data_IF_720635052536
#
_entry.id   IF_720635052536
#
_cell.length_a   1.000
_cell.length_b   1.000
_cell.length_c   1.000
_cell.angle_alpha   90.00
_cell.angle_beta   90.00
_cell.angle_gamma   90.00
#
_symmetry.space_group_name_H-M   'P 1'
#
loop_
_entity.id
_entity.type
_entity.pdbx_description
1 polymer ?
#
# COMPACT_ATOMS: atom_id res chain seq x y z
N UNK A 1 8.28 2.50 -17.80
CA UNK A 1 7.39 2.78 -16.40
C UNK A 1 7.00 3.99 -16.65
N UNK A 2 5.76 4.43 -15.80
CA UNK A 2 5.64 6.19 -15.66
C UNK A 2 6.10 6.39 -13.77
N UNK A 3 7.16 7.09 -13.60
CA UNK A 3 7.00 7.37 -11.95
C UNK A 3 6.02 7.52 -11.38
N UNK A 4 5.34 6.86 -10.35
CA UNK A 4 4.09 6.96 -9.36
C UNK A 4 4.61 8.56 -8.87
N UNK A 5 3.20 8.98 -8.83
CA UNK A 5 3.07 10.21 -8.46
C UNK A 5 3.42 10.36 -7.07
N UNK A 6 4.15 11.32 -6.53
CA UNK A 6 4.62 11.77 -5.19
C UNK A 6 3.48 11.24 -3.74
N UNK A 7 2.13 12.24 -3.98
CA UNK A 7 0.62 11.87 -3.50
C UNK A 7 0.57 10.24 -3.05
N UNK A 8 0.83 9.53 -4.26
CA UNK A 8 0.24 7.95 -4.54
C UNK A 8 1.31 7.64 -3.34
N UNK A 9 2.14 7.65 -3.64
CA UNK A 9 3.58 7.06 -2.70
C UNK A 9 3.66 6.83 -1.17
N UNK A 10 3.20 8.66 -1.31
CA UNK A 10 2.83 8.82 0.17
C UNK A 10 2.04 7.75 1.09
N UNK A 11 1.19 8.04 0.42
CA UNK A 11 0.05 6.59 1.31
C UNK A 11 0.33 5.47 0.86
N UNK A 12 0.93 4.95 -0.02
CA UNK A 12 1.68 3.41 -0.13
C UNK A 12 2.53 3.55 0.82
N UNK A 13 3.29 4.39 1.20
CA UNK A 13 4.16 3.86 2.19
C UNK A 13 3.37 4.25 3.46
N UNK A 14 2.49 5.41 4.02
CA UNK A 14 1.92 5.14 5.10
C UNK A 14 1.38 4.20 5.46
N UNK A 15 0.65 3.29 4.48
CA UNK A 15 -0.28 2.17 4.51
C UNK A 15 0.66 1.04 4.60
N UNK A 16 1.99 0.73 4.29
CA UNK A 16 2.59 -0.32 4.09
C UNK A 16 3.29 -0.63 5.40
N UNK A 17 3.68 1.30 6.31
CA UNK A 17 4.22 1.66 7.69
C UNK A 17 3.44 0.58 8.94
N UNK A 18 2.08 0.29 8.29
CA UNK A 18 1.33 -0.25 9.89
C UNK A 18 0.51 -1.97 9.32
N UNK A 19 0.79 -2.00 8.31
CA UNK A 19 0.70 -3.50 7.48
C UNK A 19 1.99 -4.50 8.26
N UNK A 20 1.53 -5.85 8.72
CA UNK A 20 2.20 -6.83 8.88
C UNK A 20 2.82 -7.32 7.35
N UNK A 21 3.95 -8.51 7.43
CA UNK A 21 4.91 -8.49 6.05
C UNK A 21 2.99 -9.55 5.36
N UNK A 22 2.31 -10.67 5.94
CA UNK A 22 1.11 -11.46 5.46
C UNK A 22 -0.14 -10.49 5.09
N UNK A 23 -0.30 -9.06 5.58
CA UNK A 23 -1.26 -7.88 5.32
C UNK A 23 -0.73 -7.86 4.11
N UNK A 24 0.61 -6.92 3.89
CA UNK A 24 1.16 -6.26 2.67
C UNK A 24 0.89 -7.14 1.57
N UNK A 25 1.32 -8.60 1.59
CA UNK A 25 1.57 -9.53 0.68
C UNK A 25 -0.26 -10.11 -0.01
N UNK A 26 -0.73 -10.33 0.90
CA UNK A 26 -2.48 -9.98 0.51
C UNK A 26 -2.89 -8.98 0.15
N UNK A 27 -2.85 -7.96 0.56
CA UNK A 27 -3.11 -6.73 0.10
C UNK A 27 -2.52 -6.27 -1.35
N UNK A 28 -1.11 -6.43 -1.57
CA UNK A 28 -0.63 -6.52 -3.07
C UNK A 28 -1.27 -7.29 -4.04
N UNK A 29 -1.36 -8.94 -3.72
CA UNK A 29 -2.21 -9.91 -4.66
C UNK A 29 -3.39 -9.37 -5.18
N UNK A 30 -4.27 -9.08 -4.24
CA UNK A 30 -5.58 -8.30 -4.20
C UNK A 30 -5.62 -7.20 -5.18
N UNK A 31 -4.47 -5.97 -4.90
CA UNK A 31 -4.39 -4.96 -6.06
C UNK A 31 -3.91 -5.13 -7.55
N UNK A 32 -3.34 -6.36 -7.69
CA UNK A 32 -2.48 -7.02 -8.66
C UNK A 32 -3.22 -7.14 -10.01
N UNK A 33 -4.41 -7.61 -9.76
CA UNK A 33 -5.68 -7.83 -9.84
C UNK A 33 -6.69 -6.80 -10.62
N UNK A 34 -6.30 -5.57 -10.31
CA UNK A 34 -6.64 -4.33 -10.43
C UNK A 34 -5.98 -3.38 -11.91
N UNK A 35 -6.78 -3.08 -13.16
CA UNK A 35 -6.37 -2.85 -13.84
C UNK A 35 -5.94 -1.05 -13.77
N UNK A 36 -6.80 -0.92 -13.30
CA UNK A 36 -6.43 1.30 -13.08
C UNK A 36 -7.50 0.99 -11.77
N UNK A 37 -7.58 2.53 -11.40
CA UNK A 37 -8.16 3.37 -10.74
C UNK A 37 -9.54 3.40 -10.12
N UNK A 38 -10.19 3.09 -11.78
CA UNK A 38 -11.51 2.82 -11.32
C UNK A 38 -12.45 1.53 -10.82
N UNK A 39 -11.25 0.66 -11.87
CA UNK A 39 -11.13 -0.96 -11.35
C UNK A 39 -11.41 -1.49 -10.44
N UNK A 40 -10.59 -0.18 -9.42
CA UNK A 40 -9.75 -1.16 -7.88
C UNK A 40 -11.38 -1.48 -6.99
N UNK A 41 -12.26 -0.60 -7.28
CA UNK A 41 -13.44 -0.46 -5.79
C UNK A 41 -13.82 -2.36 -5.39
N UNK A 42 -13.97 -3.06 -6.36
CA UNK A 42 -14.40 -4.30 -5.86
C UNK A 42 -13.03 -5.09 -5.33
N UNK A 43 -11.75 -4.85 -5.13
CA UNK A 43 -10.41 -4.89 -4.25
C UNK A 43 -10.51 -4.07 -2.96
N UNK A 44 -10.87 -2.94 -3.15
CA UNK A 44 -11.40 -2.11 -2.05
C UNK A 44 -12.17 -2.91 -0.97
N UNK A 45 -13.35 -3.00 -1.29
CA UNK A 45 -13.96 -3.97 -0.44
C UNK A 45 -14.09 -5.22 -0.12
N UNK A 46 -13.13 -5.93 -0.85
CA UNK A 46 -12.54 -7.14 -0.09
C UNK A 46 -11.09 -7.16 1.02
N UNK A 47 -10.58 -5.78 -0.05
CA UNK A 47 -9.17 -5.79 1.55
C UNK A 47 -9.82 -5.39 2.50
N UNK A 48 -11.17 -4.35 2.43
CA UNK A 48 -11.63 -4.21 3.92
C UNK A 48 -12.17 -5.05 5.13
N UNK A 49 -12.14 -5.98 4.31
CA UNK A 49 -12.65 -7.36 5.06
C UNK A 49 -11.82 -7.79 6.15
N UNK A 50 -9.99 -7.46 5.65
CA UNK A 50 -8.91 -8.30 6.23
C UNK A 50 -8.09 -7.49 7.04
N UNK A 51 -8.62 -6.25 6.90
CA UNK A 51 -8.06 -4.67 7.52
C UNK A 51 -8.67 -4.64 8.62
N UNK A 52 -8.26 -4.11 10.02
CA UNK A 52 -8.45 -3.40 11.12
C UNK A 52 -8.84 -1.70 10.74
N UNK A 53 -9.60 -1.62 11.84
CA UNK A 53 -10.66 0.12 11.28
C UNK A 53 -9.40 1.51 11.03
N UNK A 54 -8.20 1.00 11.68
CA UNK A 54 -7.38 2.21 11.24
C UNK A 54 -6.52 1.69 9.70
N UNK A 55 -5.96 0.91 9.46
CA UNK A 55 -5.54 0.10 8.10
C UNK A 55 -6.96 0.11 6.89
N UNK A 56 -8.19 0.39 7.41
CA UNK A 56 -9.11 0.49 6.43
C UNK A 56 -9.39 1.70 6.10
N UNK A 57 -9.63 3.43 6.84
CA UNK A 57 -9.04 4.07 7.02
C UNK A 57 -8.13 4.72 5.79
N UNK A 58 -6.59 4.25 6.03
CA UNK A 58 -5.40 4.15 5.10
C UNK A 58 -5.96 3.62 4.10
N UNK A 59 -6.59 2.77 3.80
CA UNK A 59 -6.65 1.68 2.40
C UNK A 59 -7.31 2.77 1.60
N UNK A 60 -8.78 3.21 1.94
CA UNK A 60 -9.75 4.02 1.41
C UNK A 60 -8.88 5.49 1.14
N UNK A 61 -8.11 5.99 1.83
CA UNK A 61 -7.26 7.10 0.95
C UNK A 61 -6.41 6.65 0.25
N UNK A 62 -5.90 5.95 -0.11
CA UNK A 62 -5.35 5.19 -1.13
C UNK A 62 -5.93 4.90 -2.05
N UNK A 63 -6.97 4.11 -2.19
CA UNK A 63 -7.63 4.03 -3.09
C UNK A 63 -8.66 5.47 -3.62
N UNK A 64 -9.06 6.00 -3.19
CA UNK A 64 -8.94 7.81 -3.65
C UNK A 64 -7.90 8.37 -4.23
N UNK A 65 -6.89 8.48 -3.21
CA UNK A 65 -5.80 9.00 -4.27
C UNK A 65 -5.55 8.29 -5.73
N UNK A 66 -5.48 6.82 -5.73
CA UNK A 66 -5.26 6.64 -7.05
C UNK A 66 -6.30 6.55 -7.81
N UNK A 67 -7.43 6.70 -7.66
CA UNK A 67 -8.46 7.14 -8.81
C UNK A 67 -8.75 8.23 -8.70
N UNK A 68 -8.31 9.47 -8.20
CA UNK A 68 -8.13 10.74 -8.88
C UNK A 68 -7.32 11.16 -9.25
N UNK A 69 -5.65 10.77 -8.58
CA UNK A 69 -4.90 11.82 -9.21
C UNK A 69 -3.70 10.73 -10.10
N UNK A 70 -3.84 9.17 -9.91
CA UNK A 70 -3.01 8.42 -11.12
C UNK A 70 -3.71 7.53 -11.92
N UNK A 71 -5.29 7.54 -12.21
CA UNK A 71 -5.60 6.39 -13.11
C UNK A 71 -5.65 5.79 -13.27
N UNK A 72 -4.82 5.84 -14.25
CA UNK A 72 -4.18 5.44 -15.32
C UNK A 72 -2.85 4.38 -15.02
N UNK A 73 -2.48 4.26 -13.88
CA UNK A 73 -1.50 3.51 -13.13
C UNK A 73 -2.16 2.36 -12.50
N UNK A 74 -1.61 1.41 -12.85
CA UNK A 74 -1.92 -0.16 -12.67
C UNK A 74 -1.78 -0.67 -11.39
N UNK A 75 -2.45 -1.32 -10.87
CA UNK A 75 -2.71 -2.16 -9.53
C UNK A 75 -1.09 -2.80 -9.31
N UNK A 76 -0.85 -3.38 -10.25
CA UNK A 76 0.91 -4.44 -10.11
C UNK A 76 1.69 -3.20 -9.77
N UNK A 77 1.64 -1.77 -9.92
CA UNK A 77 2.54 -1.27 -9.68
C UNK A 77 2.44 -0.41 -8.47
N UNK A 78 0.96 -0.32 -7.75
CA UNK A 78 0.75 -0.07 -6.78
C UNK A 78 1.32 -1.25 -5.46
N UNK A 79 1.02 -2.51 -6.23
CA UNK A 79 1.40 -3.69 -5.32
C UNK A 79 2.52 -3.50 -5.12
N UNK A 80 3.60 -3.88 -6.18
CA UNK A 80 4.95 -3.33 -6.34
C UNK A 80 5.52 -2.56 -5.27
N UNK A 81 4.98 -1.09 -5.26
CA UNK A 81 5.28 -0.21 -4.46
C UNK A 81 5.03 -0.99 -2.15
N UNK A 82 4.04 -1.02 -2.74
CA UNK A 82 3.29 -1.42 -1.43
C UNK A 82 4.05 -2.61 -0.80
N UNK A 83 4.74 -3.76 -1.15
CA UNK A 83 5.48 -4.64 -0.96
C UNK A 83 6.83 -4.29 -0.88
N UNK A 84 7.58 -3.22 -1.51
CA UNK A 84 8.78 -2.82 -1.47
C UNK A 84 8.43 -1.39 -0.23
N UNK A 85 7.74 -0.80 -0.07
CA UNK A 85 7.59 -0.03 1.06
C UNK A 85 7.26 -0.85 2.88
N UNK A 86 7.27 -1.73 2.38
CA UNK A 86 6.59 -2.91 3.80
C UNK A 86 7.96 -3.43 4.32
N UNK A 87 8.63 -3.99 3.16
CA UNK A 87 9.86 -4.52 3.27
C UNK A 87 11.27 -3.46 4.14
N UNK A 88 10.94 -2.09 3.71
CA UNK A 88 11.49 -1.07 3.64
C UNK A 88 11.60 -0.48 5.22
N UNK A 89 10.03 -0.03 5.69
CA UNK A 89 9.78 0.38 6.94
C UNK A 89 10.38 -1.15 8.03
N UNK A 90 9.95 -1.95 7.90
CA UNK A 90 10.72 -3.41 8.97
C UNK A 90 11.99 -3.30 8.98
N UNK A 91 12.84 -3.06 8.26
CA UNK A 91 14.79 -2.87 7.97
C UNK A 91 14.61 -1.75 8.73
N UNK A 92 14.12 -0.50 8.75
CA UNK A 92 13.89 0.68 9.39
C UNK A 92 13.96 0.56 11.19
N UNK A 93 12.40 0.23 11.02
CA UNK A 93 12.30 -0.85 12.95
C UNK A 93 13.66 -1.31 13.26
N UNK A 94 14.08 -2.38 12.57
CA UNK A 94 15.33 -3.42 13.02
C UNK A 94 15.98 -2.68 13.46
N UNK A 95 17.00 -2.25 12.62
CA UNK A 95 17.72 -0.82 12.41
C UNK A 95 17.80 0.18 13.62
N UNK A 96 16.50 0.82 13.71
CA UNK A 96 16.23 1.27 15.09
C UNK A 96 16.63 0.88 16.54
N UNK A 97 15.90 -0.32 16.46
CA UNK A 97 16.28 -1.10 17.78
C UNK A 97 17.85 -1.32 17.95
N UNK A 98 18.54 -2.24 17.30
CA UNK A 98 20.19 -1.85 17.25
C UNK A 98 20.80 -1.04 17.87
N UNK A 99 20.21 0.17 17.35
CA UNK A 99 21.19 2.03 17.77
C UNK A 99 20.96 2.47 18.85
N UNK A 100 19.20 1.72 19.59
CA UNK A 100 19.42 2.00 20.93
C UNK A 100 19.71 1.00 21.87
N UNK A 101 20.27 -0.06 21.50
CA UNK A 101 20.49 -1.02 22.25
C UNK A 101 22.30 -0.90 22.53
N UNK A 102 22.89 0.13 22.17
CA UNK A 102 24.50 0.53 22.05
C UNK A 102 24.99 1.79 22.80
#
# INVERSE_FOLDING_TARGET
MTPLPYALLDRICDLAAHLDEQGAEALAEMLRRCKDGPGCQRVGKLARLLLDADNRGRLDILLDTWTFIAPRTLGIEIAAALVAAGAQARRGNSGAMEADAR
#
